data_IF_747886498010
#
_entry.id   IF_747886498010
#
_cell.length_a   1.000
_cell.length_b   1.000
_cell.length_c   1.000
_cell.angle_alpha   90.00
_cell.angle_beta   90.00
_cell.angle_gamma   90.00
#
_symmetry.space_group_name_H-M   'P 1'
#
loop_
_entity.id
_entity.type
_entity.pdbx_description
1 polymer ?
#
# COMPACT_ATOMS: atom_id res chain seq x y z
N UNK A 1 12.16 13.27 15.22
CA UNK A 1 10.59 13.35 14.54
C UNK A 1 11.20 12.74 12.80
N UNK A 2 11.05 11.15 12.34
CA UNK A 2 11.54 10.91 11.33
C UNK A 2 10.60 11.38 10.06
N UNK A 3 11.86 11.62 8.78
CA UNK A 3 11.35 11.83 7.60
C UNK A 3 10.36 10.67 7.24
N UNK A 4 9.30 10.95 7.03
CA UNK A 4 8.54 10.52 6.38
C UNK A 4 8.48 10.50 5.02
N UNK A 5 7.87 10.13 3.92
CA UNK A 5 7.80 9.73 2.46
C UNK A 5 6.44 10.37 2.37
N UNK A 6 5.97 11.09 1.27
CA UNK A 6 5.14 11.36 0.38
C UNK A 6 4.52 10.49 0.26
N UNK A 7 3.05 9.70 0.42
CA UNK A 7 2.66 9.07 -0.23
C UNK A 7 1.37 8.98 -1.33
N UNK A 8 1.49 9.11 -2.70
CA UNK A 8 0.84 9.43 -3.05
C UNK A 8 -0.10 8.36 -3.64
N UNK A 9 -1.82 8.14 -3.46
CA UNK A 9 -2.71 7.74 -3.64
C UNK A 9 -3.25 8.12 -5.22
N UNK A 10 -3.40 6.61 -6.07
CA UNK A 10 -3.73 6.81 -7.56
C UNK A 10 -5.16 6.44 -7.54
N UNK A 11 -6.06 6.96 -8.45
CA UNK A 11 -7.52 7.38 -8.36
C UNK A 11 -8.08 6.10 -8.35
N UNK A 12 -7.44 4.79 -8.74
CA UNK A 12 -7.95 3.31 -8.76
C UNK A 12 -8.00 2.78 -7.38
N UNK A 13 -7.30 3.00 -7.21
CA UNK A 13 -6.43 2.59 -5.28
C UNK A 13 -7.50 3.73 -4.25
N UNK A 14 -7.39 4.88 -4.78
CA UNK A 14 -8.78 5.86 -4.10
C UNK A 14 -9.73 5.05 -4.07
N UNK A 15 -10.55 4.79 -5.61
CA UNK A 15 -12.15 4.20 -6.07
C UNK A 15 -12.47 3.03 -4.76
N UNK A 16 -11.23 1.88 -4.86
CA UNK A 16 -11.36 0.97 -4.27
C UNK A 16 -10.85 1.06 -2.94
N UNK A 17 -10.48 2.04 -2.14
CA UNK A 17 -10.51 2.17 -0.34
C UNK A 17 -11.73 2.58 -0.06
N UNK A 18 -12.25 3.78 -0.77
CA UNK A 18 -13.85 4.20 -0.33
C UNK A 18 -15.15 2.92 -0.87
N UNK A 19 -14.63 2.03 -1.19
CA UNK A 19 -15.55 0.55 -1.54
C UNK A 19 -15.40 -0.17 -0.40
N UNK A 20 -14.03 -0.20 0.52
CA UNK A 20 -13.86 -0.90 1.49
C UNK A 20 -15.04 -0.51 2.82
N UNK A 21 -15.39 -1.79 4.05
CA UNK A 21 -16.07 -1.59 4.61
C UNK A 21 -15.02 -0.47 5.90
N UNK A 22 -15.38 -0.03 7.01
CA UNK A 22 -14.68 0.86 7.80
C UNK A 22 -13.56 0.19 8.74
N UNK A 23 -13.79 -1.50 9.19
CA UNK A 23 -13.48 -2.26 9.69
C UNK A 23 -12.14 -2.29 9.20
N UNK A 24 -12.02 -2.31 8.10
CA UNK A 24 -10.25 -2.28 7.40
C UNK A 24 -9.73 -1.07 7.43
N UNK A 25 -10.22 0.11 7.66
CA UNK A 25 -9.44 1.32 7.76
C UNK A 25 -7.91 1.18 8.38
N UNK A 26 -7.77 1.00 10.01
CA UNK A 26 -6.81 0.51 10.72
C UNK A 26 -5.81 -0.24 10.38
N UNK A 27 -6.15 -1.50 9.28
CA UNK A 27 -5.26 -2.22 8.57
C UNK A 27 -5.14 -0.96 7.70
N UNK A 28 -5.12 -0.37 6.23
CA UNK A 28 -4.71 0.15 5.67
C UNK A 28 -4.11 1.71 6.50
N UNK A 29 -4.08 1.95 7.77
CA UNK A 29 -3.11 3.27 7.97
C UNK A 29 -1.96 3.00 8.40
N UNK A 30 -2.31 1.35 8.99
CA UNK A 30 -1.01 0.75 9.73
C UNK A 30 0.21 0.44 8.05
N UNK A 31 -0.59 0.45 7.31
CA UNK A 31 0.17 -0.13 5.82
C UNK A 31 0.89 0.82 5.27
N UNK A 32 -0.07 2.03 4.90
CA UNK A 32 0.69 3.57 4.78
C UNK A 32 1.76 3.93 5.52
N UNK A 33 1.46 3.85 6.35
CA UNK A 33 2.44 3.84 7.93
C UNK A 33 3.91 3.24 7.33
N UNK A 34 4.01 2.17 7.17
CA UNK A 34 4.89 1.24 6.86
C UNK A 34 5.72 1.42 5.52
N UNK A 35 4.36 2.16 4.29
CA UNK A 35 4.92 3.24 3.16
C UNK A 35 6.11 4.04 3.29
N UNK A 36 4.94 5.16 4.24
CA UNK A 36 5.73 6.32 4.43
C UNK A 36 7.13 6.34 5.26
N UNK A 37 7.58 5.11 5.82
CA UNK A 37 8.36 5.16 6.69
C UNK A 37 9.46 4.04 6.13
N UNK A 38 9.12 3.37 4.97
CA UNK A 38 10.27 2.34 4.42
C UNK A 38 10.27 2.52 2.35
N UNK A 39 10.24 3.65 2.14
CA UNK A 39 9.68 3.65 0.81
C UNK A 39 10.83 3.51 -0.31
N UNK A 40 11.70 3.97 0.57
CA UNK A 40 13.36 3.48 -0.25
C UNK A 40 13.52 1.79 0.35
N UNK A 41 13.47 1.28 1.01
CA UNK A 41 13.92 0.13 0.99
C UNK A 41 12.56 -1.40 0.79
N UNK A 42 11.57 -0.87 0.06
CA UNK A 42 10.52 -1.75 -0.10
C UNK A 42 11.26 -2.13 -1.54
N UNK A 43 12.51 -3.30 -1.25
CA UNK A 43 13.36 -3.95 -2.44
C UNK A 43 12.51 -4.89 -3.03
N UNK A 44 11.07 -5.21 -2.33
CA UNK A 44 10.34 -6.41 -2.96
C UNK A 44 8.62 -5.36 -2.95
N UNK A 45 7.80 -5.31 -3.98
CA UNK A 45 6.44 -4.88 -3.68
C UNK A 45 5.41 -5.85 -2.94
N UNK A 46 5.21 -4.96 -1.99
CA UNK A 46 3.86 -6.54 -0.92
C UNK A 46 3.40 -6.86 -1.86
N UNK A 47 2.95 -6.75 -2.86
CA UNK A 47 2.65 -7.39 -3.88
C UNK A 47 3.32 -8.71 -4.73
N UNK A 48 3.05 -9.75 -3.77
CA UNK A 48 3.72 -11.07 -4.48
C UNK A 48 3.03 -11.36 -5.56
N UNK A 49 3.87 -11.06 -7.36
CA UNK A 49 2.79 -11.30 -8.17
C UNK A 49 2.39 -13.26 -8.13
N UNK A 50 1.12 -13.10 -8.07
CA UNK A 50 0.20 -14.26 -8.35
C UNK A 50 0.89 -15.01 -9.49
N UNK A 51 1.81 -16.00 -9.51
CA UNK A 51 2.67 -16.31 -10.71
C UNK A 51 1.98 -17.17 -11.82
N UNK A 52 1.60 -15.78 -12.57
CA UNK A 52 0.92 -15.89 -14.07
C UNK A 52 2.10 -16.78 -15.11
N UNK A 53 1.07 -17.73 -15.26
CA UNK A 53 1.57 -18.28 -16.92
C UNK A 53 2.85 -19.16 -16.64
N UNK A 54 2.99 -20.37 -16.53
CA UNK A 54 4.02 -21.40 -17.09
C UNK A 54 3.78 -21.75 -18.91
N UNK A 55 4.09 -21.52 -19.54
CA UNK A 55 3.83 -21.99 -21.16
C UNK A 55 3.12 -22.90 -21.30
#
# INVERSE_FOLDING_TARGET
MEELYLVEIEPEVRAWLESLPAKHFLKIDEFVGLLARSAQSLGEPICTPSRRGSP
#
